data_IF_919722395368
#
_entry.id   IF_919722395368
#
_cell.length_a   1.000
_cell.length_b   1.000
_cell.length_c   1.000
_cell.angle_alpha   90.00
_cell.angle_beta   90.00
_cell.angle_gamma   90.00
#
_symmetry.space_group_name_H-M   'P 1'
#
loop_
_entity.id
_entity.type
_entity.pdbx_description
1 polymer ?
#
# COMPACT_ATOMS: atom_id res chain seq x y z
N UNK A 1 -44.49 28.88 16.18
CA UNK A 1 -42.98 28.66 16.78
C UNK A 1 -41.89 27.47 16.89
N UNK A 2 -43.00 25.82 17.02
CA UNK A 2 -42.04 24.48 17.58
C UNK A 2 -41.26 24.56 16.21
N UNK A 3 -41.45 24.80 14.64
CA UNK A 3 -40.45 24.27 13.48
C UNK A 3 -39.61 24.89 13.41
N UNK A 4 -39.09 26.73 14.01
CA UNK A 4 -37.83 27.00 13.78
C UNK A 4 -37.14 26.53 14.15
N UNK A 5 -36.88 26.31 15.64
CA UNK A 5 -36.22 25.64 16.47
C UNK A 5 -35.77 24.49 16.16
N UNK A 6 -36.26 23.63 15.24
CA UNK A 6 -36.32 22.11 14.60
C UNK A 6 -35.25 22.71 13.61
N UNK A 7 -35.51 23.46 12.67
CA UNK A 7 -34.58 23.91 11.39
C UNK A 7 -33.37 24.71 11.49
N UNK A 8 -32.94 25.52 12.63
CA UNK A 8 -32.06 26.13 13.54
C UNK A 8 -31.33 25.17 13.54
N UNK A 9 -31.92 24.06 14.42
CA UNK A 9 -30.76 22.85 14.87
C UNK A 9 -30.13 21.71 13.71
N UNK A 10 -31.09 21.15 12.74
CA UNK A 10 -30.50 20.98 11.14
C UNK A 10 -30.01 21.48 10.82
N UNK A 11 -29.63 23.07 10.65
CA UNK A 11 -29.20 23.48 9.96
C UNK A 11 -27.99 23.73 10.69
N UNK A 12 -27.56 24.16 11.74
CA UNK A 12 -26.14 23.95 12.46
C UNK A 12 -25.89 22.59 11.99
N UNK A 13 -26.18 21.38 12.07
CA UNK A 13 -25.59 19.96 12.09
C UNK A 13 -25.15 20.32 10.44
N UNK A 14 -25.87 20.19 9.97
CA UNK A 14 -24.80 20.20 8.49
C UNK A 14 -24.13 21.19 7.79
N UNK A 15 -24.21 22.59 8.67
CA UNK A 15 -23.42 22.96 8.27
C UNK A 15 -21.82 22.22 9.28
N UNK A 16 -22.24 21.49 10.21
CA UNK A 16 -20.86 21.08 10.62
C UNK A 16 -20.63 20.25 9.91
N UNK A 17 -21.17 18.66 9.53
CA UNK A 17 -20.99 17.67 8.60
C UNK A 17 -20.10 18.20 7.08
N UNK A 18 -20.86 19.54 6.75
CA UNK A 18 -20.18 20.30 5.60
C UNK A 18 -18.65 20.34 6.08
N UNK A 19 -18.48 20.80 6.95
CA UNK A 19 -17.28 21.32 7.98
C UNK A 19 -16.31 20.53 8.50
N UNK A 20 -16.79 19.28 8.89
CA UNK A 20 -16.01 18.04 8.54
C UNK A 20 -15.78 16.92 7.65
N UNK A 21 -16.41 17.86 6.55
CA UNK A 21 -16.28 16.96 5.09
C UNK A 21 -15.04 17.56 4.87
N UNK A 22 -15.09 18.65 4.25
CA UNK A 22 -14.28 19.25 3.62
C UNK A 22 -12.72 19.56 4.67
N UNK A 23 -12.87 19.69 5.73
CA UNK A 23 -11.71 19.12 6.34
C UNK A 23 -11.09 17.77 6.56
N UNK A 24 -11.87 16.84 6.41
CA UNK A 24 -11.40 15.40 5.89
C UNK A 24 -10.69 15.29 4.73
N UNK A 25 -11.11 15.80 3.88
CA UNK A 25 -10.45 16.00 2.22
C UNK A 25 -9.60 16.67 2.34
N UNK A 26 -8.94 17.70 3.49
CA UNK A 26 -7.78 18.90 3.00
C UNK A 26 -6.69 18.04 3.83
N UNK A 27 -6.94 17.75 5.30
CA UNK A 27 -5.91 16.25 5.91
C UNK A 27 -6.02 14.91 4.75
N UNK A 28 -6.19 14.30 4.53
CA UNK A 28 -6.37 13.29 3.88
C UNK A 28 -5.33 13.66 1.95
N UNK A 29 -5.41 15.14 1.81
CA UNK A 29 -4.60 15.58 1.05
C UNK A 29 -3.28 16.41 1.25
N UNK A 30 -3.25 16.85 2.65
CA UNK A 30 -1.84 16.94 3.82
C UNK A 30 -1.21 15.56 3.90
N UNK A 31 -1.86 14.64 4.30
CA UNK A 31 -1.10 13.46 4.77
C UNK A 31 -0.21 13.15 3.34
N UNK A 32 -0.97 12.77 2.12
CA UNK A 32 -0.77 12.18 1.04
C UNK A 32 0.76 13.14 0.71
N UNK A 33 0.57 14.64 0.56
CA UNK A 33 1.62 15.38 0.11
C UNK A 33 2.87 15.48 0.90
N UNK A 34 2.91 15.83 1.98
CA UNK A 34 3.56 14.54 2.67
C UNK A 34 4.70 13.07 2.70
N UNK A 35 3.76 12.64 2.37
CA UNK A 35 4.40 11.17 2.00
C UNK A 35 4.73 10.76 0.51
N UNK A 36 3.91 12.25 -0.18
CA UNK A 36 4.31 11.92 -1.69
C UNK A 36 6.07 11.52 -2.08
N UNK A 37 6.59 12.16 -1.27
CA UNK A 37 7.88 11.86 -1.52
C UNK A 37 8.89 10.11 -1.72
N UNK A 38 7.89 10.00 -0.53
CA UNK A 38 8.24 8.13 0.09
C UNK A 38 7.76 7.44 -1.23
N UNK A 39 6.24 7.48 -1.45
CA UNK A 39 5.81 6.71 -2.50
C UNK A 39 6.67 6.90 -3.72
N UNK A 40 7.07 8.24 -4.28
CA UNK A 40 7.25 8.06 -5.21
C UNK A 40 9.03 7.51 -5.51
N UNK A 41 9.76 6.95 -3.79
CA UNK A 41 10.89 6.67 -4.00
C UNK A 41 10.69 5.23 -3.81
N UNK A 42 9.45 4.81 -3.08
CA UNK A 42 9.24 3.07 -3.51
C UNK A 42 8.94 2.63 -4.59
N UNK A 43 8.04 3.43 -5.63
CA UNK A 43 8.11 3.09 -7.28
C UNK A 43 9.61 3.23 -7.41
N UNK A 44 10.36 4.23 -7.57
CA UNK A 44 11.59 4.03 -8.07
C UNK A 44 12.47 2.83 -7.83
N UNK A 45 12.45 3.02 -6.42
CA UNK A 45 13.39 1.37 -5.49
C UNK A 45 12.30 0.06 -6.54
N UNK A 46 11.20 -0.34 -6.54
CA UNK A 46 10.60 -0.75 -7.33
C UNK A 46 11.19 -1.33 -8.43
N UNK A 47 10.92 0.15 -8.95
CA UNK A 47 11.51 -0.19 -10.88
C UNK A 47 12.79 -0.40 -10.79
N UNK A 48 13.37 -0.25 -10.14
CA UNK A 48 15.22 -0.42 -10.65
C UNK A 48 15.41 -1.95 -9.53
N UNK A 49 14.21 -2.37 -8.71
CA UNK A 49 14.48 -3.82 -8.17
C UNK A 49 15.64 -4.88 -9.47
N UNK A 50 16.52 -5.61 -8.65
CA UNK A 50 17.29 -6.55 -9.37
C UNK A 50 16.49 -7.50 -10.08
N UNK A 51 15.68 -8.07 -9.05
CA UNK A 51 14.30 -9.04 -9.85
C UNK A 51 13.70 -8.60 -11.07
N UNK A 52 13.21 -7.55 -11.14
CA UNK A 52 12.11 -7.17 -11.63
C UNK A 52 13.00 -6.94 -13.27
N UNK A 53 14.37 -6.99 -13.21
CA UNK A 53 15.35 -6.77 -14.64
C UNK A 53 15.68 -8.34 -14.85
N UNK A 54 15.39 -9.57 -13.82
CA UNK A 54 15.36 -10.33 -14.26
C UNK A 54 13.81 -11.43 -14.70
N UNK A 55 12.81 -10.60 -14.16
CA UNK A 55 11.42 -11.57 -14.71
C UNK A 55 11.62 -10.51 -16.55
N UNK A 56 12.02 -9.43 -16.57
CA UNK A 56 11.92 -8.55 -17.96
C UNK A 56 13.10 -9.72 -18.93
N UNK A 57 13.84 -10.78 -18.19
CA UNK A 57 14.58 -11.81 -19.42
C UNK A 57 14.33 -12.40 -19.92
N UNK A 58 12.61 -13.22 -19.05
CA UNK A 58 11.74 -14.52 -19.63
C UNK A 58 10.63 -13.51 -20.21
N UNK A 59 10.80 -12.50 -20.58
CA UNK A 59 9.62 -11.90 -21.17
C UNK A 59 8.50 -12.04 -20.42
N UNK A 60 9.13 -11.17 -19.01
CA UNK A 60 7.59 -10.15 -18.17
C UNK A 60 7.97 -9.70 -17.52
N UNK A 61 7.46 -8.31 -17.67
CA UNK A 61 7.46 -7.18 -17.84
C UNK A 61 6.24 -6.41 -16.11
N UNK A 62 7.13 -6.25 -15.38
CA UNK A 62 6.82 -5.55 -14.20
C UNK A 62 6.84 -4.06 -14.11
N UNK A 63 6.14 -3.04 -13.81
CA UNK A 63 6.22 -1.86 -13.37
C UNK A 63 5.23 -1.35 -12.25
N UNK A 64 6.11 -0.34 -12.11
CA UNK A 64 5.10 0.43 -10.72
C UNK A 64 5.03 1.93 -10.99
N UNK A 65 3.68 2.54 -10.84
CA UNK A 65 3.51 3.89 -11.15
C UNK A 65 2.53 4.62 -9.94
N UNK A 66 3.18 5.59 -9.77
CA UNK A 66 1.96 6.49 -8.92
C UNK A 66 0.72 6.89 -9.71
N UNK A 67 -0.17 6.82 -9.19
CA UNK A 67 -0.96 7.43 -10.02
C UNK A 67 -1.81 7.86 -8.71
N UNK A 68 -1.87 8.97 -8.74
CA UNK A 68 -3.48 10.08 -7.56
C UNK A 68 -2.50 9.60 -5.93
N UNK A 69 -2.97 8.79 -5.29
CA UNK A 69 -2.89 8.60 -3.81
C UNK A 69 -2.84 6.87 -3.63
N UNK A 70 -2.65 6.40 -5.53
CA UNK A 70 -2.23 4.56 -5.44
C UNK A 70 -0.76 4.37 -6.34
N UNK A 71 -0.32 3.46 -5.97
CA UNK A 71 0.70 2.70 -6.79
C UNK A 71 0.18 1.74 -7.15
N UNK A 72 0.43 1.57 -8.72
CA UNK A 72 0.00 0.74 -9.38
C UNK A 72 1.06 -0.01 -9.97
N UNK A 73 0.90 -1.27 -9.74
CA UNK A 73 1.80 -2.32 -10.46
C UNK A 73 0.99 -3.17 -11.26
N UNK A 74 1.71 -2.56 -13.04
CA UNK A 74 1.13 -3.40 -14.36
C UNK A 74 2.65 -4.72 -14.31
N UNK A 75 1.62 -5.56 -14.19
CA UNK A 75 2.16 -7.05 -15.02
C UNK A 75 1.58 -7.41 -16.42
N UNK A 76 2.77 -7.22 -17.11
CA UNK A 76 2.84 -7.92 -18.35
C UNK A 76 3.54 -9.04 -18.81
N UNK A 77 2.52 -10.15 -19.35
CA UNK A 77 2.98 -11.70 -19.46
C UNK A 77 2.66 -12.07 -20.77
N UNK A 78 2.32 -13.36 -19.61
CA UNK A 78 1.01 -14.50 -20.53
C UNK A 78 -0.33 -13.96 -20.23
N UNK A 79 -0.19 -13.05 -19.05
CA UNK A 79 -1.61 -12.44 -18.41
C UNK A 79 -1.37 -10.83 -18.47
N UNK A 80 -1.94 -9.68 -18.45
CA UNK A 80 -1.55 -8.64 -18.11
C UNK A 80 -3.08 -8.21 -17.02
N UNK A 81 -2.23 -7.76 -16.12
CA UNK A 81 -2.99 -7.69 -15.10
C UNK A 81 -2.55 -6.46 -14.15
N UNK A 82 -2.94 -5.27 -13.29
CA UNK A 82 -2.44 -4.14 -12.82
C UNK A 82 -3.39 -4.43 -10.89
N UNK A 83 -2.07 -4.41 -10.28
CA UNK A 83 -2.02 -4.44 -8.89
C UNK A 83 -1.97 -3.20 -8.39
N UNK A 84 -3.11 -2.20 -7.56
CA UNK A 84 -3.84 -1.32 -7.02
C UNK A 84 -3.10 -1.28 -5.76
N UNK A 85 -2.09 -0.77 -5.07
CA UNK A 85 -2.10 -0.54 -4.03
C UNK A 85 -2.47 1.10 -2.96
N UNK A 86 -3.48 0.88 -2.43
CA UNK A 86 -4.39 2.51 -2.29
C UNK A 86 -3.20 3.07 -0.94
N UNK A 87 -3.01 4.45 -1.20
CA UNK A 87 -2.28 5.01 0.08
C UNK A 87 -3.33 5.56 1.03
N UNK A 88 -3.40 5.15 2.02
CA UNK A 88 -3.74 5.28 3.61
C UNK A 88 -2.99 6.16 4.25
N UNK A 89 -3.55 6.92 5.25
CA UNK A 89 -2.97 7.57 6.10
C UNK A 89 -1.12 7.58 6.09
N UNK A 90 -1.03 6.46 6.75
CA UNK A 90 0.36 5.79 6.70
C UNK A 90 0.56 4.57 6.73
N UNK A 91 -0.07 3.87 5.50
CA UNK A 91 0.23 2.64 5.13
C UNK A 91 -0.44 2.09 3.37
N UNK A 92 -0.24 1.32 3.17
CA UNK A 92 -0.74 0.88 1.43
C UNK A 92 -1.82 -0.32 1.89
N UNK A 93 -2.33 -0.31 0.56
CA UNK A 93 -3.82 -1.33 1.39
C UNK A 93 -3.82 -2.18 -0.02
N UNK A 94 -4.07 -3.40 -0.25
CA UNK A 94 -4.12 -3.95 -1.16
C UNK A 94 -5.07 -5.33 -1.04
N UNK A 95 -6.06 -5.81 -2.32
CA UNK A 95 -6.57 -6.74 -1.80
C UNK A 95 -6.30 -7.91 -3.29
N UNK A 96 -5.47 -9.14 -2.34
CA UNK A 96 -5.02 -10.29 -3.82
C UNK A 96 -6.12 -11.43 -3.19
N UNK A 97 -5.85 -11.97 -4.44
CA UNK A 97 -6.63 -13.57 -4.23
C UNK A 97 -5.84 -14.86 -3.95
N UNK A 98 -6.28 -15.45 -2.73
CA UNK A 98 -5.25 -16.61 -2.60
C UNK A 98 -4.69 -17.87 -3.31
N UNK A 99 -5.21 -17.47 -4.29
CA UNK A 99 -4.91 -18.13 -6.05
C UNK A 99 -3.85 -17.41 -6.81
N UNK A 100 -3.71 -16.11 -6.57
CA UNK A 100 -2.91 -15.37 -7.53
C UNK A 100 -1.05 -15.06 -6.87
N UNK A 101 -0.31 -16.31 -7.33
CA UNK A 101 0.69 -15.77 -7.14
C UNK A 101 1.52 -14.79 -7.45
N UNK A 102 1.06 -14.14 -8.71
CA UNK A 102 1.66 -12.58 -9.16
C UNK A 102 1.60 -12.34 -7.79
N UNK A 103 0.48 -11.70 -7.48
CA UNK A 103 0.07 -10.97 -6.54
C UNK A 103 1.10 -11.31 -5.42
N UNK A 104 1.18 -12.48 -4.74
CA UNK A 104 2.22 -12.79 -3.72
C UNK A 104 3.66 -11.94 -3.87
N UNK A 105 4.16 -12.06 -5.07
CA UNK A 105 5.10 -11.56 -5.92
C UNK A 105 5.67 -10.15 -5.69
N UNK A 106 4.46 -9.74 -6.29
CA UNK A 106 3.76 -7.88 -6.35
C UNK A 106 3.96 -7.79 -4.92
N UNK A 107 3.53 -7.90 -4.15
CA UNK A 107 2.93 -7.47 -2.68
C UNK A 107 4.63 -7.68 -2.09
N UNK A 108 6.03 -8.70 -2.18
CA UNK A 108 6.60 -9.22 -1.43
C UNK A 108 7.58 -7.49 -2.28
N UNK A 109 7.46 -7.31 -3.47
CA UNK A 109 8.66 -6.74 -4.28
C UNK A 109 8.05 -5.56 -3.52
N UNK A 110 6.91 -5.12 -3.22
CA UNK A 110 6.39 -3.45 -3.05
C UNK A 110 7.28 -3.28 -1.14
N UNK A 111 6.75 -4.29 -0.99
CA UNK A 111 6.76 -4.02 0.58
C UNK A 111 8.88 -4.67 1.17
N UNK A 112 9.41 -4.63 0.19
CA UNK A 112 10.92 -4.96 0.30
C UNK A 112 11.53 -3.49 -0.08
N UNK A 113 10.84 -3.12 -1.06
CA UNK A 113 10.59 -1.73 -1.60
C UNK A 113 10.65 -0.46 -0.44
N UNK A 114 9.39 -1.00 0.21
CA UNK A 114 9.49 0.01 1.46
C UNK A 114 10.79 -0.32 2.51
N UNK A 115 11.10 -1.34 2.86
CA UNK A 115 11.98 -1.86 3.72
C UNK A 115 13.16 -1.06 3.20
N UNK A 116 13.42 -1.20 2.00
CA UNK A 116 14.91 -0.86 1.05
C UNK A 116 15.12 1.05 1.66
N UNK A 117 13.71 1.77 1.30
CA UNK A 117 13.88 3.06 1.94
C UNK A 117 14.18 3.85 3.03
N UNK A 118 13.76 2.04 3.78
CA UNK A 118 14.28 2.44 5.47
C UNK A 118 15.49 1.84 5.89
N UNK A 119 16.57 1.50 4.85
CA UNK A 119 17.60 1.44 5.05
C UNK A 119 17.92 0.26 5.21
N UNK A 120 16.71 -1.31 4.88
CA UNK A 120 17.39 -2.51 4.95
C UNK A 120 18.57 -2.83 3.00
N UNK A 121 18.99 -3.90 2.85
CA UNK A 121 19.35 -4.36 1.42
C UNK A 121 18.03 -4.77 0.80
N UNK A 122 18.43 -4.45 -0.57
CA UNK A 122 17.53 -4.69 -1.30
C UNK A 122 17.16 -6.57 -1.28
N UNK A 123 16.07 -6.98 -1.36
CA UNK A 123 16.04 -8.49 -1.47
C UNK A 123 15.79 -8.99 0.11
N UNK A 124 16.15 -8.44 1.31
CA UNK A 124 16.62 -8.97 2.45
C UNK A 124 15.42 -9.49 2.90
N UNK A 125 14.27 -9.54 2.51
CA UNK A 125 12.71 -9.89 2.97
C UNK A 125 12.54 -10.90 2.24
N UNK A 126 12.89 -11.36 1.04
CA UNK A 126 11.91 -11.86 0.16
C UNK A 126 11.78 -13.75 1.12
N UNK A 127 12.89 -14.17 1.53
CA UNK A 127 13.15 -15.30 2.39
C UNK A 127 11.81 -15.57 2.92
N UNK A 128 11.57 -14.31 3.68
CA UNK A 128 10.40 -14.28 4.69
C UNK A 128 8.95 -14.59 4.11
N UNK A 129 9.00 -14.33 2.77
CA UNK A 129 8.03 -14.64 2.22
C UNK A 129 7.77 -15.53 2.38
N UNK A 130 8.81 -16.74 2.10
CA UNK A 130 8.61 -18.21 1.49
C UNK A 130 8.77 -18.79 2.78
N UNK A 131 7.99 -18.40 4.17
CA UNK A 131 7.97 -19.04 5.18
C UNK A 131 7.38 -18.48 6.11
N UNK A 132 6.72 -17.09 6.69
CA UNK A 132 6.17 -16.78 7.33
C UNK A 132 5.38 -15.64 7.17
N UNK A 133 5.31 -14.97 6.20
CA UNK A 133 5.04 -13.62 6.16
C UNK A 133 3.51 -13.41 6.22
N UNK A 134 2.79 -14.10 6.40
CA UNK A 134 1.26 -14.38 6.87
C UNK A 134 1.18 -14.34 8.45
N UNK A 135 1.83 -14.15 8.93
CA UNK A 135 1.97 -14.29 10.50
C UNK A 135 2.54 -13.07 11.04
N UNK A 136 3.01 -12.48 10.26
CA UNK A 136 3.47 -10.70 10.67
C UNK A 136 2.07 -9.72 10.69
N UNK A 137 2.59 -9.35 12.24
CA UNK A 137 1.45 -8.11 12.84
C UNK A 137 1.80 -7.17 11.46
N UNK A 138 0.73 -6.16 11.62
CA UNK A 138 0.96 -4.48 10.85
C UNK A 138 2.25 -3.84 11.85
N UNK A 139 2.05 -3.66 12.91
CA UNK A 139 3.72 -2.94 13.65
C UNK A 139 4.70 -4.01 13.17
N UNK A 140 4.83 -4.97 12.61
CA UNK A 140 5.76 -5.88 12.13
C UNK A 140 6.18 -4.94 10.79
N UNK A 141 5.07 -4.46 10.07
CA UNK A 141 5.74 -4.11 8.61
C UNK A 141 4.74 -4.30 7.15
N UNK A 142 4.19 -5.48 7.56
CA UNK A 142 3.17 -5.93 6.96
C UNK A 142 2.34 -6.43 7.70
N UNK A 143 0.70 -6.89 7.42
CA UNK A 143 -0.25 -7.49 7.83
C UNK A 143 -1.00 -8.36 6.81
N UNK A 144 -1.35 -9.88 6.94
CA UNK A 144 -2.44 -10.16 6.11
C UNK A 144 -4.02 -10.37 6.75
N UNK A 145 -4.86 -9.71 6.62
CA UNK A 145 -6.36 -10.45 6.87
C UNK A 145 -6.83 -10.93 6.00
N UNK A 146 -7.18 -12.27 6.64
CA UNK A 146 -7.90 -13.47 5.52
C UNK A 146 -9.30 -13.20 6.05
N UNK A 147 -9.63 -13.26 4.35
CA UNK A 147 -11.56 -13.63 3.98
C UNK A 147 -11.38 -14.84 2.64
N UNK A 148 -12.58 -14.80 3.28
CA UNK A 148 -12.90 -16.40 2.20
C UNK A 148 -11.87 -16.54 1.25
N UNK A 149 -11.73 -16.02 -0.06
CA UNK A 149 -11.40 -16.11 -1.35
C UNK A 149 -9.95 -14.69 -1.62
N UNK A 150 -9.78 -14.06 -0.12
CA UNK A 150 -9.05 -12.99 -0.69
C UNK A 150 -7.93 -12.97 0.70
N UNK A 151 -6.67 -11.70 0.77
CA UNK A 151 -6.34 -10.92 1.48
C UNK A 151 -6.66 -9.93 1.22
N UNK A 152 -6.79 -9.00 2.72
CA UNK A 152 -6.61 -7.56 2.32
C UNK A 152 -4.84 -7.27 3.28
N UNK A 153 -4.36 -6.96 2.56
CA UNK A 153 -2.65 -6.65 2.78
C UNK A 153 -2.54 -5.32 3.09
N UNK A 154 -1.99 -4.88 3.97
CA UNK A 154 -1.76 -3.74 4.45
C UNK A 154 0.27 -3.49 4.70
N UNK A 155 0.68 -2.71 4.01
CA UNK A 155 1.96 -2.59 4.50
C UNK A 155 2.62 -1.35 5.24
N UNK A 156 3.00 -1.52 6.26
CA UNK A 156 3.16 0.02 7.05
C UNK A 156 4.02 0.71 6.33
N UNK A 157 4.15 1.85 6.23
CA UNK A 157 5.24 2.89 6.13
C UNK A 157 5.89 3.32 6.58
N UNK A 158 5.35 3.43 8.22
CA UNK A 158 6.34 4.13 9.26
C UNK A 158 7.13 3.28 9.81
N UNK A 159 6.69 1.86 9.84
CA UNK A 159 7.17 0.29 10.10
C UNK A 159 7.63 -0.32 8.83
N UNK A 160 8.92 -1.31 9.54
CA UNK A 160 9.41 -2.18 8.27
C UNK A 160 9.92 -3.49 8.30
N UNK A 161 9.44 -4.46 7.68
CA UNK A 161 10.21 -6.06 7.98
C UNK A 161 11.84 -5.24 8.26
N UNK A 162 12.67 -5.81 9.19
CA UNK A 162 14.11 -6.14 8.93
C UNK A 162 14.31 -7.07 8.63
N UNK A 163 15.31 -7.64 8.11
CA UNK A 163 15.82 -8.67 8.39
C UNK A 163 16.59 -9.17 9.34
N UNK A 164 16.54 -10.19 9.98
CA UNK A 164 16.64 -10.51 11.50
C UNK A 164 18.07 -11.33 11.19
N UNK A 165 18.73 -11.14 10.15
CA UNK A 165 19.83 -12.80 9.96
C UNK A 165 21.37 -11.73 10.58
N UNK A 166 20.93 -11.02 11.80
CA UNK A 166 22.26 -10.16 12.40
C UNK A 166 22.34 -10.42 14.17
N UNK A 167 22.18 -11.55 14.73
CA UNK A 167 22.44 -11.89 15.99
C UNK A 167 23.74 -12.78 16.05
#
# INVERSE_FOLDING_TARGET
>A
MKNIWRIIFWGIILIISLCAGVLGVIYSNQNFNKRKNDLVNIVETFNSNQLINNYKKIDVNLNAKLSDKNIIVSYTGNVNKDYIFKFKKNYLETTISKNDSIADIVVMLITDSVSTIHGEAQNSINDLFNSNIYNFKFSDGISYTDKTDKFIVKINLDNYIKNRTSD
#
